data_IF_755889553474
#
_entry.id   IF_755889553474
#
_cell.length_a   1.000
_cell.length_b   1.000
_cell.length_c   1.000
_cell.angle_alpha   90.00
_cell.angle_beta   90.00
_cell.angle_gamma   90.00
#
_symmetry.space_group_name_H-M   'P 1'
#
loop_
_entity.id
_entity.type
_entity.pdbx_description
1 polymer ?
#
# COMPACT_ATOMS: atom_id res chain seq x y z
N UNK A 1 28.96 43.63 -14.97
CA UNK A 1 29.18 42.22 -14.70
C UNK A 1 28.02 41.26 -14.04
N UNK A 2 27.27 40.93 -14.78
CA UNK A 2 25.86 39.72 -14.29
C UNK A 2 26.53 38.68 -14.66
N UNK A 3 26.16 38.02 -13.26
CA UNK A 3 27.00 37.02 -12.36
C UNK A 3 25.56 35.85 -13.71
N UNK A 4 25.42 35.15 -14.77
CA UNK A 4 24.35 34.20 -15.01
C UNK A 4 24.60 33.95 -13.94
N UNK A 5 23.66 33.40 -12.84
CA UNK A 5 23.26 32.32 -11.93
C UNK A 5 22.45 31.27 -13.15
N UNK A 6 23.38 30.03 -12.78
CA UNK A 6 22.54 29.17 -13.44
C UNK A 6 20.93 28.86 -12.74
N UNK A 7 20.16 27.99 -13.79
CA UNK A 7 19.20 27.62 -13.31
C UNK A 7 18.71 26.56 -12.08
N UNK A 8 19.94 26.09 -12.00
CA UNK A 8 19.96 25.06 -10.94
C UNK A 8 20.57 25.85 -9.62
N UNK A 9 21.79 27.10 -10.11
CA UNK A 9 21.88 27.57 -8.39
C UNK A 9 20.85 28.27 -8.35
N UNK A 10 19.94 28.99 -9.04
CA UNK A 10 18.62 29.76 -8.46
C UNK A 10 17.47 28.80 -7.82
N UNK A 11 17.21 27.44 -7.89
CA UNK A 11 16.73 26.53 -7.67
C UNK A 11 17.07 26.01 -6.42
N UNK A 12 18.49 25.70 -6.52
CA UNK A 12 18.97 24.98 -5.05
C UNK A 12 18.84 26.27 -3.93
N UNK A 13 18.89 27.67 -4.34
CA UNK A 13 18.99 28.77 -3.37
C UNK A 13 17.54 28.29 -2.94
N UNK A 14 16.61 28.64 -3.77
CA UNK A 14 14.95 28.66 -2.87
C UNK A 14 14.79 27.51 -2.69
N UNK A 15 15.27 25.99 -2.77
CA UNK A 15 15.23 24.76 -1.93
C UNK A 15 15.65 25.41 -0.52
N UNK A 16 17.20 25.90 -0.59
CA UNK A 16 17.86 26.53 0.62
C UNK A 16 16.97 27.16 1.53
N UNK A 17 16.61 27.98 1.38
CA UNK A 17 15.60 29.26 1.92
C UNK A 17 14.44 28.50 2.41
N UNK A 18 13.95 27.62 1.77
CA UNK A 18 12.72 27.05 2.21
C UNK A 18 12.91 26.12 3.06
N UNK A 19 14.46 24.91 2.97
CA UNK A 19 14.47 24.18 3.97
C UNK A 19 14.93 25.31 5.32
N UNK A 20 15.14 26.47 5.34
CA UNK A 20 15.65 27.24 6.86
C UNK A 20 13.97 27.45 7.16
N UNK A 21 12.96 27.17 6.65
CA UNK A 21 12.00 27.70 7.65
C UNK A 21 11.22 26.45 8.43
N UNK A 22 10.71 26.82 9.42
CA UNK A 22 10.00 26.19 10.39
C UNK A 22 8.89 25.23 10.05
N UNK A 23 8.15 25.76 9.62
CA UNK A 23 7.04 25.56 8.77
C UNK A 23 7.32 24.14 8.16
N UNK A 24 8.96 24.32 7.67
CA UNK A 24 9.40 22.96 6.99
C UNK A 24 9.01 21.59 7.82
N UNK A 25 9.81 21.92 8.74
CA UNK A 25 10.41 21.46 9.96
C UNK A 25 8.72 20.83 10.57
N UNK A 26 8.20 21.34 10.59
CA UNK A 26 6.78 21.06 11.68
C UNK A 26 6.18 20.12 10.45
N UNK A 27 5.82 20.09 9.20
CA UNK A 27 5.39 19.42 8.16
C UNK A 27 6.41 18.30 7.91
N UNK A 28 7.03 18.51 8.48
CA UNK A 28 8.28 17.09 7.77
C UNK A 28 8.00 16.05 9.39
N UNK A 29 7.93 16.81 10.09
CA UNK A 29 7.30 15.85 11.69
C UNK A 29 6.03 14.88 11.44
N UNK A 30 4.64 15.96 11.24
CA UNK A 30 3.73 15.78 11.34
C UNK A 30 3.41 14.84 10.29
N UNK A 31 3.96 15.06 8.63
CA UNK A 31 4.34 13.60 7.95
C UNK A 31 4.52 12.52 8.30
N UNK A 32 5.77 12.64 9.09
CA UNK A 32 6.34 11.28 9.69
C UNK A 32 5.54 10.42 10.54
N UNK A 33 5.02 11.39 11.70
CA UNK A 33 3.84 10.83 12.29
C UNK A 33 2.99 9.94 11.99
N UNK A 34 2.83 10.16 10.83
CA UNK A 34 1.28 9.52 9.66
C UNK A 34 1.84 8.56 9.08
N UNK A 35 3.82 8.84 8.28
CA UNK A 35 4.11 7.76 7.41
C UNK A 35 4.70 6.74 8.12
N UNK A 36 5.16 7.18 9.17
CA UNK A 36 5.99 5.89 10.10
C UNK A 36 4.70 4.50 10.22
N UNK A 37 3.83 5.57 10.82
CA UNK A 37 2.47 3.58 10.83
C UNK A 37 2.24 2.70 9.54
N UNK A 38 2.27 4.20 8.72
CA UNK A 38 1.62 3.52 7.34
C UNK A 38 2.38 2.38 6.51
N UNK A 39 4.00 2.95 6.82
CA UNK A 39 5.16 2.21 6.13
C UNK A 39 5.05 0.99 6.70
N UNK A 40 5.03 0.52 8.25
CA UNK A 40 5.04 -0.15 9.22
C UNK A 40 3.90 -1.53 8.69
N UNK A 41 2.67 -0.43 8.08
CA UNK A 41 1.46 -1.31 7.61
C UNK A 41 1.79 -2.22 6.22
N UNK A 42 2.01 -1.09 5.62
CA UNK A 42 2.81 -1.64 4.24
C UNK A 42 3.80 -2.84 3.82
N UNK A 43 4.66 -2.46 4.82
CA UNK A 43 5.50 -3.94 4.83
C UNK A 43 4.80 -4.97 5.75
N UNK A 44 4.14 -4.94 6.13
CA UNK A 44 3.08 -6.09 6.77
C UNK A 44 2.77 -7.04 5.36
N UNK A 45 1.67 -5.85 4.72
CA UNK A 45 0.50 -6.25 3.89
C UNK A 45 1.55 -7.07 2.16
N UNK A 46 3.02 -6.90 2.34
CA UNK A 46 3.73 -7.18 1.71
C UNK A 46 4.42 -8.40 1.88
N UNK A 47 4.11 -9.27 2.79
CA UNK A 47 4.51 -10.29 3.18
C UNK A 47 3.50 -11.30 2.13
N UNK A 48 4.18 -12.69 1.86
CA UNK A 48 3.57 -13.54 1.20
C UNK A 48 2.81 -14.30 2.16
N UNK A 49 2.53 -14.59 3.38
CA UNK A 49 2.14 -15.18 4.37
C UNK A 49 0.65 -14.74 5.09
N UNK A 50 0.25 -13.27 4.72
CA UNK A 50 -0.47 -12.67 5.15
C UNK A 50 -2.07 -13.24 4.64
N UNK A 51 -3.35 -13.76 5.43
CA UNK A 51 -4.53 -14.12 5.21
C UNK A 51 -5.37 -12.62 4.89
N UNK A 52 -6.40 -13.22 4.19
CA UNK A 52 -6.86 -11.68 3.96
C UNK A 52 -7.90 -10.81 5.30
N UNK A 53 -8.17 -11.64 6.32
CA UNK A 53 -8.77 -11.23 7.17
C UNK A 53 -7.29 -10.62 7.73
N UNK A 54 -6.17 -11.44 8.48
CA UNK A 54 -5.17 -11.06 8.82
C UNK A 54 -4.47 -9.46 8.36
N UNK A 55 -4.86 -9.31 6.63
CA UNK A 55 -4.50 -8.26 6.29
C UNK A 55 -5.66 -7.09 6.66
N UNK A 56 -7.26 -7.35 7.23
CA UNK A 56 -7.97 -6.26 7.08
C UNK A 56 -7.97 -5.77 8.73
N UNK A 57 -7.17 -6.86 9.49
CA UNK A 57 -7.16 -6.90 11.15
C UNK A 57 -6.07 -5.93 11.08
N UNK A 58 -4.87 -6.15 10.48
CA UNK A 58 -3.91 -5.22 10.59
C UNK A 58 -4.26 -3.60 10.47
N UNK A 59 -5.09 -3.24 9.64
CA UNK A 59 -5.32 -2.22 8.46
C UNK A 59 -6.47 -1.26 9.68
N UNK A 60 -7.26 -2.24 10.13
CA UNK A 60 -7.95 -1.78 11.80
C UNK A 60 -7.31 -1.38 12.72
N UNK A 61 -6.03 -2.15 12.89
CA UNK A 61 -5.12 -1.86 14.26
C UNK A 61 -4.26 0.24 13.77
N UNK A 62 -3.95 -0.42 12.89
CA UNK A 62 -3.40 0.89 12.41
C UNK A 62 -3.84 2.39 12.17
N UNK A 63 -5.44 2.11 11.37
CA UNK A 63 -6.51 2.47 11.64
C UNK A 63 -6.73 3.63 12.88
N UNK A 64 -7.17 2.30 13.83
CA UNK A 64 -7.54 3.27 15.23
C UNK A 64 -6.26 3.86 15.65
N UNK A 65 -4.83 3.53 15.65
CA UNK A 65 -4.29 4.23 15.99
C UNK A 65 -3.82 5.80 15.27
N UNK A 66 -3.92 5.91 13.91
CA UNK A 66 -3.88 7.13 13.70
C UNK A 66 -5.68 7.99 14.00
N UNK A 67 -6.57 7.54 14.18
CA UNK A 67 -7.37 8.00 14.46
C UNK A 67 -7.29 8.57 16.67
N UNK A 68 -6.56 7.77 17.18
CA UNK A 68 -5.97 8.41 18.63
C UNK A 68 -5.39 9.92 18.56
N UNK A 69 -4.07 9.79 17.65
CA UNK A 69 -4.01 11.12 16.64
C UNK A 69 -4.37 12.09 16.79
N UNK A 70 -5.75 12.31 16.68
CA UNK A 70 -6.59 13.35 16.13
C UNK A 70 -7.37 14.02 17.61
N UNK A 71 -6.23 14.62 18.44
CA UNK A 71 -6.63 15.11 19.99
C UNK A 71 -5.72 16.26 19.41
N UNK A 72 -6.10 17.68 20.59
CA UNK A 72 -4.94 18.41 20.77
C UNK A 72 -3.83 18.21 21.32
N UNK A 73 -3.83 17.40 21.97
CA UNK A 73 -2.90 17.47 23.24
C UNK A 73 -1.48 16.58 22.58
N UNK A 74 -1.59 15.64 21.42
CA UNK A 74 -1.01 15.05 20.96
C UNK A 74 -0.49 15.87 19.88
N UNK A 75 -1.47 16.98 19.05
CA UNK A 75 -0.57 17.93 18.23
C UNK A 75 0.41 18.73 18.99
N UNK A 76 0.07 19.34 19.96
CA UNK A 76 0.54 20.63 20.73
C UNK A 76 1.75 19.86 21.33
N UNK A 77 2.05 18.69 21.28
CA UNK A 77 3.45 17.67 21.74
C UNK A 77 4.26 17.92 20.64
N UNK A 78 3.66 17.31 19.74
CA UNK A 78 4.14 17.29 18.18
C UNK A 78 5.04 18.74 17.74
N UNK A 79 4.13 19.66 17.79
CA UNK A 79 4.36 21.05 17.69
C UNK A 79 5.36 21.84 18.52
N UNK A 80 5.35 21.62 19.78
CA UNK A 80 6.31 21.44 20.65
C UNK A 80 7.93 21.00 20.16
N UNK A 81 7.47 19.71 19.97
CA UNK A 81 9.10 19.17 19.57
C UNK A 81 9.67 20.12 18.61
N UNK A 82 8.80 20.43 17.29
CA UNK A 82 9.19 21.24 16.19
C UNK A 82 9.65 22.36 16.60
N UNK A 83 9.10 23.04 17.74
CA UNK A 83 9.38 24.90 17.97
C UNK A 83 11.07 24.37 18.34
N UNK A 84 11.19 23.42 19.31
CA UNK A 84 12.65 22.86 20.05
C UNK A 84 13.78 22.76 19.13
N UNK A 85 13.38 21.94 17.77
CA UNK A 85 14.21 21.76 16.86
C UNK A 85 14.46 22.67 15.95
N UNK A 86 13.48 23.52 15.73
CA UNK A 86 13.57 24.95 14.64
C UNK A 86 14.47 26.23 15.77
N UNK A 87 14.51 26.13 16.89
CA UNK A 87 15.61 26.32 18.10
C UNK A 87 17.02 25.99 17.84
N UNK A 88 16.79 25.01 18.15
CA UNK A 88 17.57 23.91 18.27
C UNK A 88 19.19 24.03 16.85
N UNK A 89 18.46 24.14 15.94
CA UNK A 89 18.87 24.59 14.62
C UNK A 89 18.86 25.84 13.59
N UNK A 90 18.49 26.78 14.92
CA UNK A 90 18.87 28.29 14.80
C UNK A 90 17.54 28.71 13.30
N UNK A 91 16.67 27.98 13.09
CA UNK A 91 15.65 27.97 11.84
C UNK A 91 15.04 29.48 11.78
N UNK A 92 14.08 29.69 10.13
CA UNK A 92 12.98 30.69 11.03
C UNK A 92 11.69 29.80 11.91
N UNK A 93 11.35 31.11 12.73
CA UNK A 93 10.35 30.51 13.71
C UNK A 93 8.75 29.94 12.65
N UNK A 94 8.48 28.68 13.09
CA UNK A 94 6.86 28.05 12.35
C UNK A 94 5.48 29.80 12.48
N UNK A 95 5.73 30.09 11.58
CA UNK A 95 5.01 31.24 11.19
C UNK A 95 3.50 30.66 10.05
N UNK A 96 2.25 31.32 10.13
CA UNK A 96 1.19 31.59 8.80
C UNK A 96 1.71 31.68 7.74
N UNK A 97 1.03 30.55 6.96
CA UNK A 97 1.15 30.93 5.34
C UNK A 97 1.10 32.57 5.22
N UNK A 98 1.88 32.82 3.50
CA UNK A 98 1.25 34.13 3.37
C UNK A 98 -0.22 33.76 2.78
N UNK A 99 -1.18 34.53 2.99
CA UNK A 99 -1.90 34.44 2.17
C UNK A 99 -2.71 35.59 1.18
N UNK A 100 -2.63 34.86 0.60
CA UNK A 100 -3.34 35.95 -1.23
C UNK A 100 -4.85 36.36 -0.41
N UNK A 101 -4.68 38.17 -0.76
CA UNK A 101 -5.99 38.67 -0.81
C UNK A 101 -6.57 38.59 -1.98
N UNK A 102 -7.61 37.57 -2.13
CA UNK A 102 -8.67 37.85 -3.26
C UNK A 102 -9.28 38.94 -3.83
N UNK A 103 -9.24 39.19 -5.18
CA UNK A 103 -9.52 40.63 -5.78
C UNK A 103 -10.92 40.96 -5.35
N UNK A 104 -10.85 42.34 -4.84
CA UNK A 104 -12.19 42.97 -4.21
C UNK A 104 -13.44 42.53 -5.35
N UNK A 105 -13.33 42.25 -6.45
CA UNK A 105 -14.48 42.70 -7.33
C UNK A 105 -15.22 41.11 -7.42
N UNK A 106 -14.42 39.92 -6.33
CA UNK A 106 -14.84 38.66 -6.34
C UNK A 106 -14.76 38.28 -5.03
N UNK A 107 -15.25 39.62 -3.71
CA UNK A 107 -15.11 39.11 -2.32
C UNK A 107 -16.27 39.93 -2.05
N UNK A 108 -17.79 39.40 -1.36
CA UNK A 108 -18.52 40.23 -0.64
C UNK A 108 -18.45 40.98 0.43
N UNK A 109 -18.98 40.97 1.69
CA UNK A 109 -18.75 42.42 2.90
C UNK A 109 -18.49 41.80 3.51
N UNK A 110 -18.67 40.67 3.85
CA UNK A 110 -18.01 39.42 4.92
C UNK A 110 -16.61 39.31 4.91
N UNK A 111 -15.86 39.15 5.92
CA UNK A 111 -14.95 39.15 6.06
C UNK A 111 -14.06 37.92 6.25
N UNK A 112 -12.87 37.50 5.55
CA UNK A 112 -12.40 36.25 4.98
C UNK A 112 -12.03 35.57 6.23
N UNK A 113 -12.03 34.33 6.15
CA UNK A 113 -11.77 33.50 7.76
C UNK A 113 -10.22 33.44 7.37
N UNK A 114 -9.93 33.70 8.75
CA UNK A 114 -8.20 33.77 9.03
C UNK A 114 -7.94 32.68 10.31
N UNK A 115 -7.45 32.01 10.56
CA UNK A 115 -6.93 31.47 11.37
C UNK A 115 -6.26 32.49 12.22
N UNK A 116 -6.27 32.14 13.77
CA UNK A 116 -6.10 33.51 14.56
C UNK A 116 -4.54 32.89 14.94
N UNK A 117 -3.97 31.70 14.56
CA UNK A 117 -3.13 31.71 15.06
C UNK A 117 -1.99 30.07 14.45
N UNK A 118 -0.64 30.18 14.34
CA UNK A 118 0.59 29.15 13.63
C UNK A 118 -0.25 27.68 13.84
N UNK A 119 -0.75 27.62 15.09
CA UNK A 119 -0.88 26.51 15.80
C UNK A 119 -2.32 25.84 15.05
N UNK A 120 -2.90 26.74 14.96
CA UNK A 120 -4.64 26.28 14.85
C UNK A 120 -4.81 26.24 13.41
N UNK A 121 -3.78 27.03 12.69
CA UNK A 121 -3.80 26.78 10.96
C UNK A 121 -3.18 25.22 11.16
N UNK A 122 -2.22 25.10 11.40
CA UNK A 122 -1.69 23.68 11.52
C UNK A 122 -2.03 22.76 11.94
N UNK A 123 -2.55 22.81 12.91
CA UNK A 123 -3.67 21.38 13.56
C UNK A 123 -5.11 21.30 12.54
N UNK A 124 -5.24 22.04 12.17
CA UNK A 124 -6.49 21.86 11.15
C UNK A 124 -6.19 21.27 9.84
N UNK A 125 -4.80 21.58 9.44
CA UNK A 125 -4.38 20.96 8.17
C UNK A 125 -3.79 19.29 8.93
N UNK A 126 -3.11 19.26 10.03
CA UNK A 126 -2.98 17.69 10.65
C UNK A 126 -4.13 17.25 10.45
N UNK A 127 -4.93 18.08 10.68
CA UNK A 127 -6.39 17.07 10.94
C UNK A 127 -7.00 16.33 9.58
N UNK A 128 -6.70 16.97 8.78
CA UNK A 128 -6.86 17.11 7.16
C UNK A 128 -6.35 16.08 6.82
N UNK A 129 -4.88 15.79 6.96
CA UNK A 129 -4.33 14.96 6.53
C UNK A 129 -4.70 13.50 7.26
N UNK A 130 -4.89 13.20 8.77
CA UNK A 130 -5.46 12.48 9.41
C UNK A 130 -6.81 12.06 8.40
N UNK A 131 -7.82 12.63 8.39
CA UNK A 131 -9.17 12.85 7.78
C UNK A 131 -9.49 12.13 6.51
N UNK A 132 -8.26 12.23 5.74
CA UNK A 132 -7.86 11.97 4.11
C UNK A 132 -7.33 10.66 4.35
N UNK A 133 -5.97 10.62 4.94
CA UNK A 133 -5.60 9.11 5.07
C UNK A 133 -6.32 8.09 5.68
N UNK A 134 -7.59 8.38 6.43
CA UNK A 134 -8.73 7.40 7.21
C UNK A 134 -9.87 7.23 5.89
N UNK A 135 -10.05 7.96 5.19
CA UNK A 135 -10.70 7.82 4.28
C UNK A 135 -10.41 6.94 3.59
N UNK A 136 -8.92 7.43 2.71
CA UNK A 136 -8.46 6.48 1.69
C UNK A 136 -8.14 5.49 2.25
N UNK A 137 -7.76 4.70 3.62
CA UNK A 137 -7.68 3.29 3.73
C UNK A 137 -9.11 2.66 3.87
N UNK A 138 -10.37 3.32 4.77
CA UNK A 138 -11.61 3.01 4.60
C UNK A 138 -11.81 2.20 2.71
N UNK A 139 -11.61 3.13 2.08
CA UNK A 139 -12.33 3.36 0.72
C UNK A 139 -11.42 2.34 -0.14
N UNK A 140 -10.10 2.32 0.67
CA UNK A 140 -9.51 0.68 -0.14
C UNK A 140 -9.42 -0.57 0.35
N UNK A 141 -9.52 -0.66 1.17
CA UNK A 141 -10.04 -1.82 1.92
C UNK A 141 -11.39 -2.35 2.57
N UNK A 142 -12.53 -1.42 2.87
CA UNK A 142 -13.74 -1.62 3.09
C UNK A 142 -14.85 -1.96 1.71
N UNK A 143 -14.03 -2.53 0.80
CA UNK A 143 -14.77 -3.02 -0.72
C UNK A 143 -15.21 -4.44 -0.50
N UNK A 144 -16.57 -4.44 -1.10
CA UNK A 144 -17.32 -5.47 -1.59
C UNK A 144 -16.50 -6.95 -1.86
N UNK A 145 -15.38 -6.59 -2.70
CA UNK A 145 -14.54 -7.77 -3.42
C UNK A 145 -13.97 -7.75 -2.18
N UNK A 146 -13.14 -7.12 -1.49
CA UNK A 146 -12.25 -8.10 0.39
C UNK A 146 -12.66 -8.80 0.79
N UNK A 147 -14.64 -8.35 1.44
CA UNK A 147 -15.04 -9.20 2.16
C UNK A 147 -15.77 -10.22 1.83
N UNK A 148 -16.04 -10.17 0.23
CA UNK A 148 -16.17 -11.38 -0.58
C UNK A 148 -14.94 -12.64 -0.12
N UNK A 149 -13.52 -12.06 -0.27
CA UNK A 149 -12.40 -12.66 -0.24
C UNK A 149 -12.27 -13.45 1.39
N UNK A 150 -12.52 -12.17 2.10
CA UNK A 150 -12.57 -12.77 3.41
C UNK A 150 -13.59 -13.97 3.83
N UNK A 151 -14.66 -14.31 3.42
CA UNK A 151 -16.05 -14.67 3.81
C UNK A 151 -15.58 -15.90 2.84
N UNK A 152 -14.37 -16.08 1.73
CA UNK A 152 -13.99 -17.25 1.35
C UNK A 152 -12.79 -17.63 2.11
N UNK A 153 -11.77 -17.17 2.17
CA UNK A 153 -11.05 -17.17 3.31
C UNK A 153 -11.41 -18.14 4.37
N UNK A 154 -12.29 -17.34 5.26
CA UNK A 154 -13.17 -18.28 6.40
C UNK A 154 -13.76 -19.55 6.03
N UNK A 155 -14.11 -19.82 4.93
CA UNK A 155 -15.22 -21.02 4.41
C UNK A 155 -14.00 -21.91 4.78
N UNK A 156 -12.75 -21.92 3.95
CA UNK A 156 -11.71 -22.86 4.09
C UNK A 156 -10.81 -22.90 5.03
N UNK A 157 -10.44 -21.83 6.35
CA UNK A 157 -10.31 -22.19 7.72
C UNK A 157 -11.11 -22.48 8.68
N UNK A 158 -12.14 -21.84 8.52
CA UNK A 158 -13.41 -22.10 9.72
C UNK A 158 -14.59 -23.16 9.91
N UNK A 159 -14.72 -23.78 11.09
CA UNK A 159 -15.57 -24.87 10.64
C UNK A 159 -17.05 -24.75 9.80
N UNK A 160 -17.26 -26.00 9.20
CA UNK A 160 -18.69 -25.84 8.34
C UNK A 160 -19.62 -25.12 8.63
N UNK A 161 -19.99 -25.49 9.75
CA UNK A 161 -20.79 -25.02 10.68
C UNK A 161 -21.77 -23.56 10.42
N UNK A 162 -20.46 -22.89 10.45
CA UNK A 162 -20.43 -21.16 10.62
C UNK A 162 -20.37 -20.84 8.99
N UNK A 163 -20.34 -21.75 7.99
CA UNK A 163 -20.12 -20.95 6.54
C UNK A 163 -21.44 -21.17 5.89
N UNK A 164 -21.71 -19.75 5.02
CA UNK A 164 -22.97 -19.41 4.22
C UNK A 164 -23.09 -19.40 2.85
N UNK A 165 -23.85 -20.05 2.39
CA UNK A 165 -24.27 -20.67 1.24
C UNK A 165 -24.38 -19.76 -0.15
N UNK A 166 -24.38 -18.40 0.84
CA UNK A 166 -24.35 -17.12 0.06
C UNK A 166 -23.02 -16.47 -0.67
N UNK A 167 -21.89 -16.89 -0.12
CA UNK A 167 -20.52 -16.40 -0.44
C UNK A 167 -20.40 -17.60 -1.84
N UNK A 168 -20.78 -18.66 -1.70
CA UNK A 168 -20.09 -19.93 -3.21
C UNK A 168 -21.29 -19.09 -4.33
N UNK A 169 -22.85 -18.62 -3.80
CA UNK A 169 -23.59 -18.54 -5.22
C UNK A 169 -22.32 -17.41 -5.87
N UNK A 170 -21.75 -16.38 -5.10
CA UNK A 170 -20.69 -15.36 -6.30
C UNK A 170 -20.25 -16.13 -7.04
N UNK A 171 -20.04 -17.06 -7.25
CA UNK A 171 -18.45 -17.97 -7.92
C UNK A 171 -19.43 -19.33 -8.90
N UNK A 172 -19.65 -19.10 -9.99
CA UNK A 172 -20.15 -20.07 -11.00
C UNK A 172 -19.19 -21.01 -11.00
N UNK A 173 -17.89 -21.06 -10.62
CA UNK A 173 -16.69 -22.22 -10.95
C UNK A 173 -17.09 -22.91 -9.27
N UNK A 174 -17.94 -22.47 -7.93
CA UNK A 174 -17.86 -23.13 -7.06
C UNK A 174 -19.12 -23.56 -6.96
N UNK A 175 -19.25 -25.03 -6.84
CA UNK A 175 -20.54 -25.92 -6.20
C UNK A 175 -20.06 -26.38 -5.10
N UNK A 176 -21.35 -25.78 -4.26
CA UNK A 176 -21.65 -25.49 -2.69
C UNK A 176 -21.63 -27.44 -2.34
N UNK A 177 -22.58 -28.49 -2.95
CA UNK A 177 -22.83 -29.36 -2.59
C UNK A 177 -21.29 -30.71 -2.11
N UNK A 178 -20.66 -30.37 -3.42
CA UNK A 178 -19.34 -31.18 -3.38
C UNK A 178 -18.56 -30.37 -2.54
N UNK A 179 -18.45 -28.74 -2.45
CA UNK A 179 -17.77 -28.17 -1.73
C UNK A 179 -17.64 -28.82 -0.21
N UNK A 180 -18.84 -28.55 0.00
CA UNK A 180 -19.03 -28.84 1.52
C UNK A 180 -18.60 -30.70 1.77
N UNK A 181 -18.41 -31.73 0.94
CA UNK A 181 -17.87 -32.90 1.55
C UNK A 181 -16.30 -32.86 0.91
N UNK A 182 -15.72 -31.78 -0.08
CA UNK A 182 -14.43 -31.91 0.03
C UNK A 182 -13.77 -31.14 1.23
N UNK A 183 -14.33 -29.65 1.71
CA UNK A 183 -14.05 -29.88 2.98
C UNK A 183 -14.05 -30.24 4.04
N UNK A 184 -14.97 -31.09 4.12
CA UNK A 184 -14.63 -31.94 5.74
C UNK A 184 -14.14 -32.98 5.41
N UNK A 185 -14.02 -33.48 4.11
CA UNK A 185 -12.42 -34.55 3.84
C UNK A 185 -10.93 -34.47 3.96
N UNK A 186 -10.95 -32.57 3.20
CA UNK A 186 -9.90 -31.80 3.72
C UNK A 186 -9.10 -31.67 4.83
N UNK A 187 -10.31 -31.23 5.71
CA UNK A 187 -10.03 -30.43 6.89
C UNK A 187 -9.73 -31.45 7.83
N UNK A 188 -10.19 -32.58 7.93
CA UNK A 188 -10.16 -34.03 8.80
C UNK A 188 -8.99 -35.26 8.53
N UNK A 189 -8.58 -35.17 7.73
CA UNK A 189 -7.19 -35.92 6.73
C UNK A 189 -5.58 -34.56 7.17
N UNK A 190 -6.06 -33.60 6.73
CA UNK A 190 -4.84 -32.50 6.78
C UNK A 190 -4.76 -31.17 7.77
N UNK A 191 -4.13 -31.06 8.68
CA UNK A 191 -3.92 -29.78 9.23
C UNK A 191 -3.35 -28.48 8.71
N UNK A 192 -3.90 -27.48 8.80
CA UNK A 192 -3.38 -26.90 8.27
C UNK A 192 -4.17 -25.49 9.12
N UNK A 193 -3.41 -24.20 9.10
CA UNK A 193 -3.55 -22.87 9.73
C UNK A 193 -3.66 -21.70 8.44
N UNK A 194 -2.99 -21.94 7.44
CA UNK A 194 -2.83 -20.63 6.70
C UNK A 194 -3.23 -20.74 5.25
N UNK A 195 -3.88 -19.95 4.33
CA UNK A 195 -3.85 -20.28 2.63
C UNK A 195 -2.74 -21.14 2.05
N UNK A 196 -1.53 -20.53 2.84
CA UNK A 196 -0.35 -20.98 2.45
C UNK A 196 0.27 -22.55 2.53
N UNK A 197 -0.45 -23.21 3.51
CA UNK A 197 -0.02 -23.89 4.26
C UNK A 197 -1.21 -25.43 3.17
N UNK A 198 -2.18 -24.70 2.85
CA UNK A 198 -3.44 -25.64 1.96
C UNK A 198 -2.85 -25.87 0.18
N UNK A 199 -1.92 -24.77 -0.53
CA UNK A 199 -1.37 -24.40 -1.28
C UNK A 199 -0.04 -25.38 -1.11
N UNK A 200 0.43 -25.59 -0.43
CA UNK A 200 1.84 -26.84 -0.52
C UNK A 200 0.81 -28.15 -0.27
N UNK A 201 0.15 -28.09 0.69
CA UNK A 201 -0.34 -29.85 1.00
C UNK A 201 -0.94 -29.78 -0.71
N UNK A 202 -1.65 -29.22 -1.36
CA UNK A 202 -1.94 -29.37 -2.90
C UNK A 202 -0.85 -29.60 -3.32
N UNK A 203 -0.11 -28.97 -3.41
CA UNK A 203 1.13 -29.18 -4.64
C UNK A 203 1.82 -30.58 -4.32
N UNK A 204 2.03 -30.94 -2.99
CA UNK A 204 2.47 -32.17 -2.51
C UNK A 204 1.73 -33.79 -2.93
N UNK A 205 0.38 -33.42 -3.13
CA UNK A 205 -0.49 -34.41 -3.71
C UNK A 205 -0.39 -35.14 -5.02
N UNK A 206 -0.27 -36.30 -5.35
CA UNK A 206 -0.36 -37.22 -6.83
C UNK A 206 -1.51 -35.98 -7.35
N UNK A 207 -1.65 -36.21 -8.31
CA UNK A 207 -2.32 -35.97 -9.15
C UNK A 207 -3.93 -36.51 -9.30
N UNK A 208 -3.86 -37.65 -9.22
CA UNK A 208 -5.36 -38.59 -8.78
C UNK A 208 -5.70 -38.09 -7.66
N UNK A 209 -5.22 -37.83 -6.56
CA UNK A 209 -5.60 -37.53 -5.38
C UNK A 209 -6.13 -35.79 -5.06
N UNK A 210 -5.29 -35.37 -5.83
CA UNK A 210 -5.70 -33.64 -5.88
C UNK A 210 -6.54 -33.47 -6.79
N UNK A 211 -7.66 -34.39 -7.56
CA UNK A 211 -8.46 -34.15 -8.49
C UNK A 211 -9.86 -34.67 -7.42
N UNK A 212 -9.64 -34.79 -6.14
CA UNK A 212 -10.46 -35.55 -5.08
C UNK A 212 -11.05 -33.70 -4.16
N UNK A 213 -10.07 -33.05 -4.35
CA UNK A 213 -10.36 -31.55 -4.14
C UNK A 213 -10.08 -30.68 -5.14
N UNK A 214 -11.11 -31.13 -6.06
CA UNK A 214 -11.10 -29.63 -7.19
C UNK A 214 -11.48 -28.88 -6.69
N UNK A 215 -12.45 -28.80 -5.91
CA UNK A 215 -13.14 -27.13 -5.31
C UNK A 215 -12.70 -26.35 -4.20
N UNK A 216 -12.12 -27.12 -2.96
CA UNK A 216 -10.60 -26.54 -2.47
C UNK A 216 -9.91 -25.96 -3.36
N UNK A 217 -8.98 -26.69 -4.29
CA UNK A 217 -8.01 -26.17 -5.25
C UNK A 217 -8.73 -24.80 -6.01
N UNK A 218 -9.96 -24.91 -6.61
CA UNK A 218 -10.95 -23.57 -6.88
C UNK A 218 -10.45 -22.16 -5.78
N UNK A 219 -11.15 -22.65 -4.63
CA UNK A 219 -11.20 -21.67 -3.80
C UNK A 219 -9.76 -21.29 -3.46
N UNK A 220 -8.90 -21.71 -3.46
CA UNK A 220 -7.57 -21.67 -3.21
C UNK A 220 -6.58 -20.53 -4.40
N UNK A 221 -7.38 -21.15 -5.86
CA UNK A 221 -6.64 -20.14 -6.65
C UNK A 221 -7.35 -19.04 -6.58
N UNK A 222 -8.63 -18.98 -6.08
CA UNK A 222 -9.18 -17.58 -6.08
C UNK A 222 -8.67 -16.98 -5.46
N UNK A 223 -8.17 -17.24 -4.01
CA UNK A 223 -7.70 -16.11 -3.15
C UNK A 223 -6.23 -15.98 -3.16
N UNK A 224 -5.36 -16.52 -3.97
CA UNK A 224 -3.91 -16.22 -5.00
C UNK A 224 -4.04 -15.56 -5.89
N UNK A 225 -4.69 -15.67 -6.66
CA UNK A 225 -4.77 -14.87 -7.62
C UNK A 225 -5.39 -13.27 -7.83
N UNK A 226 -6.22 -12.92 -6.09
CA UNK A 226 -6.41 -11.06 -6.13
C UNK A 226 -5.00 -10.75 -5.02
N UNK A 227 -4.37 -10.34 -5.47
CA UNK A 227 -2.97 -9.64 -5.28
C UNK A 227 -3.38 -9.03 -3.66
N UNK A 228 -3.22 -9.18 -2.51
CA UNK A 228 -4.10 -8.17 -1.68
C UNK A 228 -2.94 -6.55 -1.44
N UNK A 229 -1.73 -6.91 -2.36
CA UNK A 229 -1.19 -5.43 -2.34
C UNK A 229 -0.56 -5.59 -3.97
N UNK A 230 -0.70 -4.19 -4.08
CA UNK A 230 -0.22 -3.13 -5.26
C UNK A 230 1.37 -3.72 -5.62
N UNK A 231 1.80 -4.28 -4.58
CA UNK A 231 3.40 -4.09 -4.50
C UNK A 231 4.67 -5.09 -6.18
N UNK A 232 3.54 -6.07 -6.17
CA UNK A 232 4.09 -6.87 -7.32
C UNK A 232 3.76 -5.82 -8.47
N UNK A 233 3.08 -5.42 -8.70
CA UNK A 233 2.71 -4.57 -10.39
C UNK A 233 3.76 -3.38 -9.73
N UNK A 234 3.73 -2.84 -8.50
CA UNK A 234 4.70 -1.35 -8.25
C UNK A 234 6.32 -1.74 -8.62
N UNK A 235 6.50 -3.40 -7.94
CA UNK A 235 8.03 -4.00 -8.05
C UNK A 235 8.67 -3.74 -9.99
N UNK A 236 7.21 -4.30 -10.42
CA UNK A 236 7.66 -4.35 -11.92
C UNK A 236 7.35 -3.07 -12.77
N UNK A 237 6.56 -1.89 -12.20
CA UNK A 237 6.80 -0.57 -12.94
C UNK A 237 7.97 0.01 -12.18
N UNK A 238 8.69 -0.25 -11.25
CA UNK A 238 9.90 0.02 -10.61
C UNK A 238 10.77 -0.50 -11.62
N UNK A 239 10.82 -1.86 -11.99
CA UNK A 239 11.76 -2.13 -13.38
C UNK A 239 11.48 -1.68 -14.69
N UNK A 240 10.34 -1.81 -15.17
CA UNK A 240 10.17 -1.12 -16.24
C UNK A 240 10.99 0.58 -16.17
N UNK A 241 10.57 1.20 -15.19
CA UNK A 241 11.18 2.81 -14.82
C UNK A 241 12.41 3.13 -15.34
N UNK A 242 13.39 1.80 -15.24
CA UNK A 242 14.88 1.35 -14.64
C UNK A 242 15.58 1.02 -16.49
N UNK A 243 14.28 0.34 -16.69
CA UNK A 243 14.63 -0.42 -17.83
C UNK A 243 14.65 0.57 -19.25
N UNK A 244 13.60 1.19 -19.17
CA UNK A 244 12.88 2.38 -19.77
C UNK A 244 13.52 3.38 -19.99
N UNK A 245 14.47 3.72 -20.70
CA UNK A 245 15.28 4.81 -20.16
C UNK A 245 15.40 5.96 -21.55
N UNK A 246 15.68 7.19 -21.51
CA UNK A 246 15.99 7.73 -22.91
C UNK A 246 16.72 7.34 -23.83
N UNK A 247 17.62 6.73 -23.43
CA UNK A 247 18.82 5.91 -23.94
C UNK A 247 18.63 4.88 -25.09
N UNK A 248 17.57 4.20 -24.79
CA UNK A 248 16.76 3.03 -25.02
C UNK A 248 15.76 3.42 -25.72
N UNK A 249 15.60 4.33 -26.37
CA UNK A 249 14.05 4.91 -27.24
C UNK A 249 13.69 4.13 -28.37
N UNK A 250 14.41 3.56 -29.30
CA UNK A 250 14.17 2.40 -29.77
C UNK A 250 13.58 0.79 -29.65
N UNK A 251 13.78 0.83 -28.36
CA UNK A 251 13.05 -0.33 -27.77
C UNK A 251 11.89 -0.99 -28.34
N UNK A 252 12.22 -1.96 -29.03
CA UNK A 252 10.42 -2.86 -29.51
C UNK A 252 9.92 -3.14 -28.37
N UNK A 253 8.22 -3.46 -28.33
CA UNK A 253 7.55 -3.80 -27.15
C UNK A 253 8.25 -4.97 -26.84
N UNK A 254 8.37 -6.12 -27.80
CA UNK A 254 8.63 -7.43 -27.90
C UNK A 254 9.86 -7.64 -26.91
N UNK A 255 10.97 -6.57 -27.03
CA UNK A 255 12.49 -6.40 -26.60
C UNK A 255 11.66 -6.09 -25.13
N UNK A 256 11.04 -5.14 -24.74
CA UNK A 256 11.03 -4.82 -23.30
C UNK A 256 10.23 -5.50 -22.65
N UNK A 257 9.55 -6.23 -23.33
CA UNK A 257 8.49 -7.16 -22.06
C UNK A 257 9.61 -8.32 -22.00
N UNK A 258 10.48 -8.74 -23.27
CA UNK A 258 11.28 -9.72 -22.42
C UNK A 258 12.39 -9.36 -21.48
N UNK A 259 12.69 -8.14 -21.36
CA UNK A 259 14.04 -7.77 -20.40
C UNK A 259 13.23 -7.37 -19.40
N UNK A 260 11.97 -7.58 -19.01
CA UNK A 260 11.50 -6.33 -18.05
C UNK A 260 10.98 -7.92 -17.67
N UNK A 261 10.51 -8.95 -17.97
CA UNK A 261 10.24 -10.36 -17.57
C UNK A 261 11.71 -10.70 -16.66
N UNK A 262 13.09 -10.73 -17.73
CA UNK A 262 14.80 -11.01 -17.11
C UNK A 262 15.02 -10.47 -15.79
N UNK A 263 14.59 -8.62 -15.89
CA UNK A 263 14.95 -8.18 -14.62
C UNK A 263 14.06 -8.35 -13.44
N UNK A 264 12.70 -8.86 -13.67
CA UNK A 264 11.90 -8.88 -12.31
C UNK A 264 11.99 -10.08 -11.42
N UNK A 265 12.25 -11.17 -12.93
CA UNK A 265 12.84 -12.40 -12.38
C UNK A 265 13.84 -13.15 -12.05
N UNK A 266 15.10 -12.22 -11.53
CA UNK A 266 16.58 -12.14 -11.95
C UNK A 266 17.08 -13.59 -11.00
N UNK A 267 16.69 -13.95 -10.25
CA UNK A 267 16.61 -15.45 -9.10
C UNK A 267 16.15 -16.46 -10.16
N UNK A 268 15.11 -16.59 -10.92
CA UNK A 268 14.62 -17.58 -11.54
C UNK A 268 15.89 -17.94 -13.03
N UNK A 269 15.79 -16.92 -13.34
CA UNK A 269 16.79 -16.72 -14.27
C UNK A 269 18.03 -16.99 -14.20
N UNK A 270 19.07 -16.91 -12.88
CA UNK A 270 20.23 -17.20 -12.24
C UNK A 270 20.41 -18.96 -12.31
N UNK A 271 18.99 -18.97 -11.93
CA UNK A 271 19.13 -20.90 -11.74
C UNK A 271 18.90 -21.56 -13.56
N UNK A 272 18.13 -20.90 -15.03
CA UNK A 272 18.60 -21.42 -15.55
C UNK A 272 20.11 -21.94 -16.50
N UNK A 273 20.08 -23.06 -16.89
CA UNK A 273 21.07 -24.00 -18.09
C UNK A 273 21.40 -23.19 -18.78
N UNK A 274 22.43 -22.20 -19.09
CA UNK A 274 22.88 -21.39 -20.16
C UNK A 274 23.10 -22.44 -21.28
N UNK A 275 24.11 -23.26 -21.11
CA UNK A 275 23.46 -24.40 -22.18
C UNK A 275 22.73 -25.03 -22.85
N UNK A 276 21.61 -25.50 -22.26
CA UNK A 276 20.25 -25.99 -22.60
C UNK A 276 19.70 -24.72 -23.45
N UNK A 277 19.91 -23.57 -23.08
CA UNK A 277 19.43 -22.77 -23.58
C UNK A 277 20.02 -22.47 -24.63
N UNK A 278 21.69 -22.16 -25.19
CA UNK A 278 21.81 -22.15 -26.16
C UNK A 278 21.81 -23.23 -27.32
N UNK A 279 21.61 -24.89 -26.87
CA UNK A 279 21.17 -25.45 -27.71
C UNK A 279 19.51 -25.67 -28.23
N UNK A 280 18.80 -24.71 -28.04
CA UNK A 280 17.70 -24.58 -28.71
C UNK A 280 17.54 -23.47 -29.50
N UNK A 281 18.36 -22.71 -29.69
CA UNK A 281 18.74 -22.13 -31.09
C UNK A 281 19.72 -22.37 -32.35
N UNK A 282 20.03 -23.12 -31.86
CA UNK A 282 21.18 -24.40 -32.86
C UNK A 282 19.80 -25.70 -33.56
#
# INVERSE_FOLDING_TARGET
MSASSSESASRAEGLHVRLQQGNVVLGLMLALDVISELEVLNASLQKSTQTVEGMVSAVSVVQESLKSKRTSDHFQEVFKEAEDMVEKLCLEPIALPRTHRPPKRYTGPAPAHRPASPVEFHRVEFYRVLDTVDTQITDRFMQPGIEALKELEALLLTPIENSTQNSVEKYPELQWEDLKIQLAMFKRKYPFKTTADVTKILQAMPVEVRGLFEQVDTIVRLLMVVPASSAEAERSFSGLRRLKTWLRSTMTQKRLNGMAVCHIHQERLENLNRRDIAQTFI
#
